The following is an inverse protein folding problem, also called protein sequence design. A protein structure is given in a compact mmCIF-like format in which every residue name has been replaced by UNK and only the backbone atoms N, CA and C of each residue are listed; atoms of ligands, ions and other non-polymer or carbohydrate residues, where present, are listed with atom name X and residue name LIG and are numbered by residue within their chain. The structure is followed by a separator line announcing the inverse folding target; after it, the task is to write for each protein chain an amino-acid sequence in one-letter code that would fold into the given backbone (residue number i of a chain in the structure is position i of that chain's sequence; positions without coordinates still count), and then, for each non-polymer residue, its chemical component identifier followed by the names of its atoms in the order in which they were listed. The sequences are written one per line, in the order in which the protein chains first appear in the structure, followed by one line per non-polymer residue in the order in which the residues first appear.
data_IF_964695302105
#
_entry.id   IF_964695302105
#
_cell.length_a   1.000
_cell.length_b   1.000
_cell.length_c   1.000
_cell.angle_alpha   90.00
_cell.angle_beta   90.00
_cell.angle_gamma   90.00
#
_symmetry.space_group_name_H-M   'P 1'
#
loop_
_entity.id
_entity.type
_entity.pdbx_description
1 polymer ?
#
# COMPACT_ATOMS: atom_id res chain seq x y z
N UNK A 1 7.58 25.08 6.22
CA UNK A 1 7.95 24.47 5.44
C UNK A 1 8.64 25.62 3.98
N UNK A 2 9.72 25.39 3.63
CA UNK A 2 10.24 25.65 2.50
C UNK A 2 9.89 24.53 1.30
N UNK A 3 8.96 24.83 0.69
CA UNK A 3 8.53 23.74 -0.73
C UNK A 3 9.97 24.07 -1.58
N UNK A 4 10.67 24.10 -1.82
CA UNK A 4 12.01 24.29 -2.82
C UNK A 4 12.94 23.34 -2.11
N UNK A 5 13.34 23.20 -1.04
CA UNK A 5 13.90 22.65 0.03
C UNK A 5 13.18 21.53 0.13
N UNK A 6 12.01 21.36 0.26
CA UNK A 6 11.17 19.89 0.22
C UNK A 6 11.32 18.76 -1.10
N UNK A 7 11.16 19.64 -2.36
CA UNK A 7 11.18 19.19 -3.12
C UNK A 7 12.16 18.52 -4.08
N UNK A 8 13.51 19.50 -3.67
CA UNK A 8 15.08 19.05 -3.89
C UNK A 8 15.51 17.77 -3.05
N UNK A 9 15.17 17.67 -1.98
CA UNK A 9 15.61 16.30 -0.99
C UNK A 9 14.44 15.02 -2.01
N UNK A 10 13.50 15.50 -1.98
CA UNK A 10 12.47 14.24 -2.76
C UNK A 10 13.07 13.91 -4.11
N UNK A 11 13.40 14.65 -4.94
CA UNK A 11 14.24 14.78 -5.74
C UNK A 11 15.80 14.47 -6.37
N UNK A 12 16.45 14.51 -4.82
CA UNK A 12 17.50 13.81 -4.60
C UNK A 12 17.42 12.57 -4.22
N UNK A 13 16.42 12.06 -3.84
CA UNK A 13 16.09 10.67 -3.49
C UNK A 13 15.97 9.92 -4.22
N UNK A 14 14.44 10.36 -5.32
CA UNK A 14 14.14 9.43 -6.45
C UNK A 14 13.98 9.97 -7.55
N UNK A 15 14.83 10.88 -7.96
CA UNK A 15 15.31 11.49 -9.37
C UNK A 15 13.93 11.98 -10.08
N UNK A 16 14.00 11.35 -11.25
CA UNK A 16 12.42 11.42 -11.84
C UNK A 16 11.13 10.80 -11.18
N UNK A 17 11.17 10.10 -10.56
CA UNK A 17 9.99 8.90 -9.56
C UNK A 17 9.88 10.02 -8.86
N UNK A 18 10.19 11.24 -8.92
CA UNK A 18 9.52 12.10 -7.81
C UNK A 18 8.45 13.62 -8.80
N UNK A 19 7.57 13.78 -9.27
CA UNK A 19 6.63 14.51 -9.93
C UNK A 19 5.72 15.68 -9.09
N UNK A 20 5.82 16.65 -10.02
CA UNK A 20 5.58 17.59 -9.79
C UNK A 20 4.60 18.29 -10.89
N UNK A 21 4.10 17.29 -11.63
CA UNK A 21 3.62 17.62 -12.88
C UNK A 21 1.95 17.38 -12.47
N UNK A 22 1.04 18.65 -13.55
CA UNK A 22 -0.34 18.59 -13.16
C UNK A 22 -0.69 16.72 -13.47
N UNK A 23 -0.64 16.51 -14.77
CA UNK A 23 -0.79 14.91 -14.97
C UNK A 23 -0.59 14.12 -14.03
N UNK A 24 0.86 13.90 -13.11
CA UNK A 24 0.77 12.77 -12.25
C UNK A 24 -0.15 13.26 -10.97
N UNK A 25 -0.03 14.25 -10.80
CA UNK A 25 -1.01 14.72 -9.42
C UNK A 25 -2.35 14.62 -9.70
N UNK A 26 -2.96 15.02 -10.94
CA UNK A 26 -4.11 14.18 -11.11
C UNK A 26 -4.84 13.14 -11.39
N UNK A 27 -3.65 12.11 -11.39
CA UNK A 27 -4.20 10.65 -11.54
C UNK A 27 -3.80 10.31 -10.38
N UNK A 28 -3.29 11.10 -9.49
CA UNK A 28 -3.24 10.22 -8.02
C UNK A 28 -4.10 11.57 -7.07
N UNK A 29 -4.97 12.21 -7.28
CA UNK A 29 -5.50 13.52 -6.32
C UNK A 29 -7.37 12.21 -6.08
N UNK A 30 -7.57 11.16 -6.34
CA UNK A 30 -8.51 10.77 -6.00
C UNK A 30 -8.84 9.17 -5.94
N UNK A 31 -9.53 8.61 -5.19
CA UNK A 31 -10.22 7.11 -5.83
C UNK A 31 -11.47 7.98 -6.68
N UNK A 32 -12.20 6.12 -6.70
CA UNK A 32 -13.87 6.13 -7.70
C UNK A 32 -14.65 6.91 -6.52
N UNK A 33 -14.12 7.44 -5.36
CA UNK A 33 -14.97 7.62 -4.35
C UNK A 33 -15.84 9.34 -4.68
N UNK A 34 -16.94 9.96 -4.77
CA UNK A 34 -17.70 10.98 -4.53
C UNK A 34 -16.94 12.31 -4.77
N UNK A 35 -15.99 12.53 -3.84
CA UNK A 35 -15.11 13.62 -3.23
C UNK A 35 -14.80 14.68 -4.38
N UNK A 36 -14.59 15.61 -4.79
CA UNK A 36 -13.86 16.68 -5.62
C UNK A 36 -12.06 16.29 -5.92
N UNK A 37 -11.82 15.95 -6.68
CA UNK A 37 -10.07 15.77 -6.53
C UNK A 37 -9.65 17.16 -5.83
N UNK A 38 -8.09 16.43 -4.84
CA UNK A 38 -7.66 17.40 -4.54
C UNK A 38 -6.54 16.67 -4.60
N UNK A 39 -5.37 18.31 -5.50
CA UNK A 39 -4.13 17.54 -5.81
C UNK A 39 -3.19 17.72 -4.87
N UNK A 40 -2.21 16.52 -4.62
CA UNK A 40 -1.18 16.93 -3.82
C UNK A 40 -0.24 17.87 -4.49
N UNK A 41 0.57 18.02 -3.62
CA UNK A 41 1.69 18.78 -3.93
C UNK A 41 3.33 18.39 -5.00
N UNK A 42 2.69 16.64 -5.25
CA UNK A 42 3.59 15.93 -5.66
C UNK A 42 3.07 14.33 -5.67
N UNK A 43 3.96 14.02 -6.78
CA UNK A 43 4.02 12.63 -6.29
C UNK A 43 5.05 11.44 -6.32
N UNK A 44 5.23 10.54 -5.35
CA UNK A 44 6.45 9.62 -5.21
C UNK A 44 6.31 8.56 -5.79
N UNK A 45 7.37 7.93 -6.49
CA UNK A 45 7.29 6.07 -6.77
C UNK A 45 8.35 6.01 -6.68
N UNK A 46 8.01 4.90 -5.20
CA UNK A 46 9.19 4.29 -4.16
C UNK A 46 9.31 2.36 -5.35
N UNK A 47 10.86 2.69 -5.18
CA UNK A 47 11.02 1.36 -5.99
C UNK A 47 11.15 -0.22 -4.24
N UNK A 48 11.71 0.51 -3.19
CA UNK A 48 11.94 -0.48 -2.27
C UNK A 48 11.53 0.66 -1.43
N UNK A 49 11.22 -0.60 -0.05
CA UNK A 49 10.43 -0.31 1.07
C UNK A 49 11.55 0.93 2.02
N UNK A 50 12.80 0.76 1.44
CA UNK A 50 13.83 1.70 1.84
C UNK A 50 13.70 2.67 1.45
N UNK A 51 13.55 2.85 0.24
CA UNK A 51 12.71 4.51 -0.26
C UNK A 51 11.48 5.05 0.24
N UNK A 52 10.84 4.27 0.58
CA UNK A 52 9.58 4.58 1.00
C UNK A 52 9.98 4.79 2.75
N UNK A 53 10.92 4.47 3.35
CA UNK A 53 10.93 4.72 4.77
C UNK A 53 11.61 5.98 4.80
N UNK A 54 12.72 6.76 3.60
CA UNK A 54 13.48 7.87 3.53
C UNK A 54 12.26 8.85 3.06
N UNK A 55 11.67 8.64 2.47
CA UNK A 55 9.79 9.24 2.01
C UNK A 55 9.69 9.42 3.13
N UNK A 56 9.16 8.80 4.26
CA UNK A 56 8.30 9.34 5.48
C UNK A 56 9.56 10.05 6.48
N UNK A 57 11.15 9.76 6.17
CA UNK A 57 11.47 10.79 7.29
C UNK A 57 11.87 11.87 6.67
N UNK A 58 11.52 12.31 5.31
CA UNK A 58 11.55 13.61 5.11
C UNK A 58 10.15 13.81 4.99
N UNK A 59 9.32 13.57 4.66
CA UNK A 59 7.83 14.22 5.24
C UNK A 59 7.77 14.35 6.31
N UNK A 60 8.11 13.79 7.62
CA UNK A 60 8.11 13.87 9.16
C UNK A 60 9.01 15.34 9.24
N UNK A 61 10.51 15.52 9.22
CA UNK A 61 10.99 16.41 9.07
C UNK A 61 10.43 17.60 8.54
N UNK A 62 9.74 18.33 7.55
CA UNK A 62 8.94 19.21 7.43
C UNK A 62 7.71 19.36 7.32
N UNK A 63 6.77 18.14 8.19
CA UNK A 63 5.34 17.88 8.83
C UNK A 63 4.50 18.05 7.40
N UNK A 64 4.95 17.24 6.12
CA UNK A 64 4.24 17.22 4.99
C UNK A 64 3.27 15.82 5.34
N UNK A 65 2.22 15.51 4.91
CA UNK A 65 1.35 14.97 5.04
C UNK A 65 1.69 13.77 3.81
N UNK A 66 1.42 12.48 3.92
CA UNK A 66 1.47 11.54 3.19
C UNK A 66 -0.16 10.92 3.01
N UNK A 67 -0.39 10.40 1.46
CA UNK A 67 -1.68 9.50 1.45
C UNK A 67 -0.68 8.56 0.28
N UNK A 68 -0.56 7.35 1.08
CA UNK A 68 -0.43 6.32 0.65
C UNK A 68 -1.52 5.98 -0.64
N UNK A 69 -1.10 5.29 -1.77
CA UNK A 69 -1.71 5.00 -3.21
C UNK A 69 -1.62 4.10 -3.88
N UNK A 70 -2.25 2.83 -3.96
CA UNK A 70 -2.67 1.44 -4.49
C UNK A 70 -3.32 1.56 -5.78
N UNK A 71 -4.09 1.13 -6.36
CA UNK A 71 -4.73 1.06 -7.49
C UNK A 71 -5.69 2.46 -7.81
N UNK A 72 -6.08 3.61 -6.83
CA UNK A 72 -7.00 4.67 -6.98
C UNK A 72 -8.27 3.71 -6.62
N UNK A 73 -9.01 2.74 -6.21
CA UNK A 73 -10.20 1.71 -6.68
C UNK A 73 -11.31 2.32 -5.22
N UNK A 74 -10.44 2.75 -4.16
CA UNK A 74 -11.69 3.29 -3.11
C UNK A 74 -12.55 3.61 -3.53
N UNK A 75 -14.31 3.66 -3.02
CA UNK A 75 -14.42 4.46 -2.67
C UNK A 75 -15.09 5.11 -1.42
N UNK A 76 -14.05 5.39 -0.31
CA UNK A 76 -14.76 5.99 0.75
C UNK A 76 -13.63 6.95 1.17
N UNK A 77 -12.74 7.81 -0.06
CA UNK A 77 -11.88 9.01 0.16
C UNK A 77 -10.20 8.26 1.10
N UNK A 78 -10.40 7.20 1.24
CA UNK A 78 -9.07 6.78 1.77
C UNK A 78 -7.42 7.33 1.26
N UNK A 79 -8.08 7.75 -0.42
CA UNK A 79 -6.81 7.88 -1.19
C UNK A 79 -7.58 9.26 -1.75
N UNK A 80 -8.01 10.40 -1.37
CA UNK A 80 -8.14 11.47 -1.32
C UNK A 80 -6.81 12.36 -1.11
N UNK A 81 -6.36 12.72 -2.09
CA UNK A 81 -5.06 13.76 -2.16
C UNK A 81 -5.02 14.57 -0.80
N UNK A 82 -4.02 15.55 -0.84
CA UNK A 82 -3.67 16.40 0.24
C UNK A 82 -3.31 17.75 -0.09
N UNK A 83 -3.76 19.08 -0.50
CA UNK A 83 -3.00 20.31 -1.02
C UNK A 83 -1.81 20.32 -0.25
N UNK A 84 -1.73 20.17 1.01
CA UNK A 84 -0.21 20.38 1.65
C UNK A 84 0.47 19.18 1.63
N UNK A 85 0.31 17.83 1.35
CA UNK A 85 0.57 16.69 1.74
C UNK A 85 0.80 16.50 0.20
N UNK A 86 2.02 14.96 0.25
CA UNK A 86 2.03 14.49 -1.02
C UNK A 86 1.44 12.91 -1.26
N UNK A 87 1.34 12.41 -2.31
CA UNK A 87 1.03 11.04 -2.78
C UNK A 87 2.08 10.29 -2.97
N UNK A 88 2.42 9.22 -2.16
CA UNK A 88 2.87 7.80 -2.48
C UNK A 88 1.92 6.95 -3.04
N UNK A 89 2.75 6.62 -4.51
CA UNK A 89 2.47 5.54 -5.49
C UNK A 89 3.19 4.43 -5.21
N UNK A 90 2.57 3.53 -4.36
CA UNK A 90 3.34 1.93 -5.10
C UNK A 90 3.42 1.50 -5.90
N UNK A 91 3.40 1.82 -7.07
CA UNK A 91 2.82 1.50 -8.81
C UNK A 91 4.37 0.43 -8.84
N UNK A 92 5.62 0.64 -8.44
CA UNK A 92 6.38 0.29 -8.67
C UNK A 92 6.93 -0.81 -7.64
N UNK A 93 6.26 -1.25 -6.81
CA UNK A 93 6.32 -1.90 -5.77
C UNK A 93 5.91 -3.32 -6.56
N UNK A 94 5.72 -3.76 -7.39
CA UNK A 94 4.96 -4.94 -7.97
C UNK A 94 4.90 -6.37 -8.09
N UNK A 95 6.41 -6.61 -7.30
CA UNK A 95 7.24 -8.37 -7.27
C UNK A 95 6.19 -9.07 -6.50
N UNK A 96 5.81 -10.28 -7.22
CA UNK A 96 5.72 -11.46 -6.35
C UNK A 96 6.73 -12.19 -6.15
N UNK A 97 6.88 -12.11 -4.64
CA UNK A 97 8.31 -12.38 -4.49
C UNK A 97 8.77 -14.08 -4.10
N UNK A 98 7.59 -14.47 -3.54
CA UNK A 98 7.61 -16.26 -2.76
C UNK A 98 6.30 -16.76 -3.22
N UNK A 99 6.25 -17.92 -3.58
CA UNK A 99 4.86 -18.98 -3.36
C UNK A 99 4.96 -20.13 -3.09
N UNK A 100 4.68 -20.36 -1.92
CA UNK A 100 4.84 -21.58 -1.25
C UNK A 100 3.29 -22.20 -1.72
N UNK A 101 3.00 -23.18 -2.56
CA UNK A 101 1.49 -23.86 -2.81
C UNK A 101 1.29 -24.80 -2.06
N UNK A 102 2.15 -25.77 -1.47
CA UNK A 102 2.10 -26.84 -0.21
C UNK A 102 1.95 -26.31 1.05
N UNK A 103 2.45 -24.80 1.11
CA UNK A 103 1.84 -24.12 2.53
C UNK A 103 0.76 -23.30 2.41
N UNK A 104 0.12 -23.20 1.02
CA UNK A 104 -1.22 -21.98 1.24
C UNK A 104 -0.61 -21.12 1.50
N UNK A 105 0.22 -20.35 1.05
CA UNK A 105 0.84 -19.17 1.31
C UNK A 105 1.75 -18.27 0.05
N UNK A 106 1.87 -17.03 0.54
CA UNK A 106 3.08 -16.33 -0.83
C UNK A 106 3.24 -14.97 -0.05
N UNK A 107 4.63 -14.61 -0.65
CA UNK A 107 5.31 -12.85 -0.12
C UNK A 107 4.93 -12.32 -1.11
N UNK A 108 4.48 -10.88 -1.32
CA UNK A 108 4.08 -10.17 -2.57
C UNK A 108 4.85 -8.73 -2.04
N UNK A 109 5.08 -7.73 -3.08
CA UNK A 109 4.87 -6.54 -3.10
C UNK A 109 3.84 -6.11 -3.11
N UNK A 110 3.76 -4.49 -2.02
CA UNK A 110 2.49 -3.83 -1.92
C UNK A 110 1.34 -3.29 -3.06
N UNK A 111 2.00 -3.08 -3.81
CA UNK A 111 1.19 -3.20 -5.14
C UNK A 111 1.01 -4.34 -6.35
N UNK A 112 1.23 -5.51 -6.00
CA UNK A 112 1.15 -6.89 -6.28
C UNK A 112 -0.49 -6.51 -6.57
N UNK A 113 -0.98 -6.97 -7.61
CA UNK A 113 -3.39 -6.83 -8.01
C UNK A 113 -3.41 -8.20 -7.86
N UNK A 114 -4.89 -8.44 -7.37
CA UNK A 114 -4.99 -9.49 -7.11
C UNK A 114 -4.94 -10.64 -8.77
N UNK A 115 -5.28 -9.90 -9.84
CA UNK A 115 -5.37 -10.69 -10.63
C UNK A 115 -4.14 -10.84 -11.38
N UNK A 116 -3.10 -9.86 -10.84
CA UNK A 116 -1.56 -10.62 -11.18
C UNK A 116 -0.82 -11.30 -10.67
N UNK A 117 -1.67 -11.87 -9.26
CA UNK A 117 -1.49 -13.08 -8.07
C UNK A 117 -2.02 -14.03 -9.05
N UNK A 118 -3.84 -14.04 -9.08
CA UNK A 118 -4.64 -15.05 -9.55
C UNK A 118 -4.08 -15.70 -11.08
N UNK A 119 -3.47 -14.68 -11.67
CA UNK A 119 -2.97 -14.89 -13.27
C UNK A 119 -1.42 -15.60 -12.81
N UNK A 120 -0.45 -15.62 -11.98
CA UNK A 120 0.42 -15.96 -11.32
C UNK A 120 -0.20 -17.50 -10.99
N UNK A 121 -0.89 -17.39 -10.19
CA UNK A 121 -1.33 -19.04 -9.63
C UNK A 121 -2.53 -19.72 -10.53
N UNK A 122 -2.14 -20.03 -11.80
CA UNK A 122 -3.48 -20.32 -12.35
C UNK A 122 -3.38 -21.81 -12.47
N UNK A 123 -1.86 -22.26 -12.54
CA UNK A 123 -1.72 -23.31 -13.68
C UNK A 123 -0.91 -24.06 -12.14
N UNK A 124 -1.36 -23.51 -10.93
CA UNK A 124 -0.59 -24.63 -9.59
C UNK A 124 -1.18 -24.97 -8.54
N UNK A 125 -2.74 -25.13 -9.00
CA UNK A 125 -3.77 -26.13 -8.25
C UNK A 125 -4.09 -25.27 -6.94
N UNK A 126 -3.58 -23.75 -6.91
CA UNK A 126 -4.28 -22.81 -5.63
C UNK A 126 -4.35 -21.84 -6.32
N UNK A 127 -5.13 -20.70 -5.75
CA UNK A 127 -5.53 -19.52 -5.57
C UNK A 127 -5.94 -18.85 -4.76
N UNK A 128 -5.86 -17.40 -5.17
CA UNK A 128 -6.35 -16.16 -4.21
C UNK A 128 -7.42 -15.98 -3.94
N UNK A 129 -8.42 -15.74 -2.77
CA UNK A 129 -10.03 -16.44 -2.60
C UNK A 129 -10.41 -15.21 -2.20
N UNK A 130 -10.21 -14.12 -2.42
CA UNK A 130 -10.39 -12.47 -2.02
C UNK A 130 -10.70 -11.88 -3.53
N UNK A 131 -11.79 -11.91 -3.57
CA UNK A 131 -12.43 -11.16 -4.71
C UNK A 131 -13.14 -10.01 -4.78
N UNK A 132 -12.89 -8.67 -4.16
CA UNK A 132 -13.20 -7.43 -4.48
C UNK A 132 -14.43 -7.16 -5.65
N UNK A 133 -15.24 -6.57 -5.65
CA UNK A 133 -15.90 -6.10 -6.79
C UNK A 133 -15.42 -4.99 -7.90
N UNK A 134 -14.42 -4.57 -7.49
CA UNK A 134 -13.11 -3.51 -8.35
C UNK A 134 -11.92 -4.50 -7.92
N UNK A 135 -10.62 -4.04 -9.36
CA UNK A 135 -9.55 -4.62 -8.93
C UNK A 135 -8.78 -3.73 -7.93
N UNK A 136 -7.92 -4.30 -7.39
CA UNK A 136 -7.58 -3.59 -6.54
C UNK A 136 -5.80 -4.36 -5.88
N UNK A 137 -4.99 -3.85 -5.16
CA UNK A 137 -3.29 -4.35 -4.83
C UNK A 137 -3.68 -4.91 -3.54
N UNK A 138 -3.27 -5.97 -3.15
CA UNK A 138 -2.96 -6.85 -1.86
C UNK A 138 -2.77 -5.69 -0.86
N UNK A 139 -1.94 -4.83 -0.82
CA UNK A 139 -1.65 -3.87 -0.20
C UNK A 139 -3.05 -3.16 0.63
N UNK A 140 -3.58 -2.31 -0.37
CA UNK A 140 -4.58 -1.80 -0.43
C UNK A 140 -6.44 -2.47 0.08
N UNK A 141 -6.26 -3.72 -0.61
CA UNK A 141 -6.78 -4.60 0.06
C UNK A 141 -6.88 -5.05 1.92
N UNK A 142 -5.53 -5.29 2.19
CA UNK A 142 -4.89 -5.27 3.19
C UNK A 142 -5.07 -4.34 4.13
N UNK A 143 -4.77 -3.31 3.76
CA UNK A 143 -5.40 -1.82 4.37
C UNK A 143 -6.94 -0.82 4.36
N UNK A 144 -7.53 -2.13 4.04
CA UNK A 144 -8.93 -1.48 3.42
C UNK A 144 -10.10 -2.75 4.52
N UNK A 145 -9.03 -3.81 5.09
CA UNK A 145 -9.73 -4.94 5.41
C UNK A 145 -10.66 -5.33 4.18
N UNK A 146 -10.31 -5.29 2.96
CA UNK A 146 -11.75 -5.50 2.00
C UNK A 146 -12.26 -7.32 2.19
N UNK A 147 -13.22 -7.23 1.77
CA UNK A 147 -14.42 -8.62 1.48
C UNK A 147 -14.90 -8.67 0.03
N UNK A 148 -15.32 -9.83 -0.56
CA UNK A 148 -15.96 -9.96 -1.22
C UNK A 148 -17.04 -10.80 -1.54
N UNK A 149 -17.59 -11.52 -2.55
CA UNK A 149 -18.60 -12.20 -2.94
C UNK A 149 -18.09 -13.84 -2.33
N UNK A 150 -17.00 -13.96 -2.22
CA UNK A 150 -16.36 -15.16 -1.41
C UNK A 150 -16.08 -15.73 -0.37
N UNK A 151 -16.12 -14.45 0.31
CA UNK A 151 -16.18 -14.13 1.84
C UNK A 151 -16.85 -15.31 2.71
N UNK A 152 -18.04 -15.59 2.27
CA UNK A 152 -18.45 -16.45 2.95
C UNK A 152 -17.78 -18.04 3.39
N UNK A 153 -17.30 -18.27 2.41
CA UNK A 153 -16.45 -19.76 2.34
C UNK A 153 -15.03 -19.73 2.80
N UNK A 154 -14.35 -18.14 2.04
CA UNK A 154 -12.72 -18.26 2.38
C UNK A 154 -12.80 -17.00 3.63
N UNK A 155 -13.74 -16.35 4.19
CA UNK A 155 -13.33 -15.16 4.68
C UNK A 155 -12.63 -13.40 3.87
N UNK A 156 -12.54 -13.38 4.92
CA UNK A 156 -12.15 -11.24 4.08
C UNK A 156 -10.54 -11.41 4.52
N UNK A 157 -10.08 -10.49 3.60
CA UNK A 157 -8.29 -10.05 4.19
C UNK A 157 -8.02 -9.91 5.50
N UNK A 158 -8.68 -9.39 6.57
CA UNK A 158 -8.83 -9.87 8.29
C UNK A 158 -8.11 -11.39 8.34
N UNK A 159 -8.64 -12.31 7.78
CA UNK A 159 -8.45 -13.47 7.90
C UNK A 159 -7.16 -14.58 7.07
N UNK A 160 -6.97 -13.67 5.37
CA UNK A 160 -5.86 -14.33 4.69
C UNK A 160 -4.25 -13.16 4.93
N UNK A 161 -4.75 -12.05 5.89
CA UNK A 161 -3.14 -11.67 6.04
C UNK A 161 -2.27 -12.24 7.05
N UNK A 162 -1.30 -13.44 6.70
CA UNK A 162 -0.63 -13.84 7.88
C UNK A 162 0.56 -12.75 8.30
N UNK A 163 1.22 -11.72 7.68
CA UNK A 163 2.28 -11.02 8.08
C UNK A 163 2.44 -9.47 7.30
N UNK A 164 2.72 -8.87 7.71
CA UNK A 164 3.10 -7.46 6.88
C UNK A 164 4.48 -6.72 7.21
N UNK A 165 5.20 -6.49 6.09
CA UNK A 165 6.32 -5.58 6.34
C UNK A 165 5.27 -3.72 6.31
N UNK A 166 5.99 -2.64 7.07
CA UNK A 166 5.17 -1.77 7.44
C UNK A 166 6.17 -0.43 7.47
N UNK A 167 6.28 0.38 7.08
CA UNK A 167 6.70 1.83 7.19
C UNK A 167 5.93 2.30 8.14
N UNK A 168 6.47 3.20 9.97
CA UNK A 168 5.61 3.70 10.21
C UNK A 168 5.87 4.93 10.48
N UNK A 169 5.36 6.07 11.08
CA UNK A 169 5.65 7.51 10.36
C UNK A 169 6.93 8.08 10.86
N UNK A 170 7.37 7.51 11.77
CA UNK A 170 8.95 7.45 12.28
C UNK A 170 9.91 7.17 11.13
N UNK A 171 9.67 6.30 9.80
CA UNK A 171 10.43 5.43 9.26
C UNK A 171 10.76 4.80 9.48
N UNK A 172 10.33 4.18 10.57
CA UNK A 172 10.76 2.53 11.04
C UNK A 172 10.33 1.32 10.29
N UNK A 173 11.10 0.50 9.38
CA UNK A 173 10.38 -0.40 8.99
C UNK A 173 10.43 -1.86 9.95
N UNK A 174 9.06 -1.86 10.04
CA UNK A 174 8.79 -3.22 10.93
C UNK A 174 8.40 -3.95 10.14
N UNK A 175 8.31 -5.79 10.67
CA UNK A 175 7.42 -6.71 10.24
C UNK A 175 6.90 -7.41 11.43
N UNK A 176 5.78 -7.83 11.15
CA UNK A 176 4.20 -8.10 11.61
C UNK A 176 4.15 -9.70 11.21
N UNK A 177 3.75 -9.94 12.28
CA UNK A 177 3.39 -12.13 12.26
C UNK A 177 4.78 -12.59 11.18
N UNK A 178 4.39 -13.86 10.78
CA UNK A 178 5.08 -14.49 9.78
C UNK A 178 4.25 -15.96 9.38
N UNK A 179 5.01 -16.44 8.37
CA UNK A 179 4.54 -17.85 7.69
C UNK A 179 3.74 -18.82 8.73
N UNK A 180 3.80 -18.41 9.69
CA UNK A 180 3.14 -19.41 11.33
C UNK A 180 2.19 -19.17 10.87
N UNK A 181 0.86 -20.50 10.82
CA UNK A 181 -0.51 -20.10 10.69
C UNK A 181 -1.28 -19.89 12.09
N UNK A 182 0.01 -20.33 13.27
CA UNK A 182 -0.89 -20.23 14.59
C UNK A 182 0.56 -19.58 15.46
N UNK A 183 -0.05 -18.32 16.09
CA UNK A 183 1.23 -17.92 17.22
C UNK A 183 0.60 -17.31 18.34
N UNK A 184 1.40 -17.61 19.38
CA UNK A 184 1.02 -16.17 21.15
C UNK A 184 2.03 -16.15 20.87
N UNK A 185 3.17 -15.63 20.18
CA UNK A 185 4.63 -14.99 20.84
C UNK A 185 3.68 -13.44 20.30
N UNK A 186 3.29 -12.88 21.63
CA UNK A 186 3.40 -11.55 21.81
C UNK A 186 1.99 -10.91 21.01
N UNK A 187 1.80 -9.77 20.63
CA UNK A 187 0.48 -8.94 20.20
C UNK A 187 0.89 -8.99 18.88
N UNK A 188 -0.75 -9.06 18.69
CA UNK A 188 -0.98 -9.26 16.89
C UNK A 188 -1.10 -7.60 16.50
N UNK A 189 0.20 -7.65 16.49
CA UNK A 189 0.50 -6.28 15.59
C UNK A 189 -0.21 -6.23 14.16
N UNK A 190 -0.54 -7.48 13.27
CA UNK A 190 -0.30 -7.73 12.21
C UNK A 190 -2.56 -7.02 12.12
N UNK A 191 -2.99 -7.66 12.77
CA UNK A 191 -4.65 -7.05 12.76
C UNK A 191 -4.70 -5.53 13.01
N UNK A 192 -3.17 -4.71 13.73
CA UNK A 192 -3.84 -3.19 13.94
C UNK A 192 -3.86 -2.56 12.44
N UNK A 193 -2.69 -3.00 11.60
CA UNK A 193 -2.61 -2.51 10.16
C UNK A 193 -3.58 -2.40 9.15
N UNK A 194 -4.43 -4.36 9.18
CA UNK A 194 -5.17 -4.45 8.71
C UNK A 194 -6.60 -3.72 8.90
N UNK A 195 -6.88 -3.37 7.79
CA UNK A 195 -8.21 -1.96 8.04
C UNK A 195 -7.97 -0.85 8.49
N UNK A 196 -6.47 -0.77 8.63
CA UNK A 196 -5.90 0.79 9.25
C UNK A 196 -5.92 2.14 8.26
N UNK A 197 -6.44 1.69 7.25
CA UNK A 197 -6.52 2.65 5.81
C UNK A 197 -4.88 3.93 5.65
N UNK A 198 -4.42 3.27 5.71
CA UNK A 198 -2.60 3.57 5.42
C UNK A 198 -2.52 5.15 6.67
N UNK A 199 -3.42 4.96 7.66
CA UNK A 199 -3.19 5.70 9.06
C UNK A 199 -1.85 5.64 9.81
N UNK A 200 -1.31 4.40 10.17
CA UNK A 200 -0.53 3.74 10.94
C UNK A 200 0.65 3.52 9.95
N UNK A 201 0.69 3.54 8.83
CA UNK A 201 1.57 3.11 8.16
C UNK A 201 1.45 3.20 6.88
N UNK A 202 2.53 2.45 6.21
CA UNK A 202 2.87 1.99 4.55
C UNK A 202 2.34 0.57 4.95
N UNK A 203 1.74 0.29 4.41
CA UNK A 203 1.59 -1.50 4.07
C UNK A 203 3.14 -1.41 2.51
#
# INVERSE_FOLDING_TARGET
MNLETFNNELTALLADRYSISESARNNHARGEDIFDPVLPLGVAFPNTTEEVSQIVIICNNHSVPIVPFGMGTSLEGHVLGNEKGITVSLEKMNSIIEVNAEDFDCRVEAYVTRKQLDEHLRDQGVFFPIDPGAEATLAGMAATSASGTMAVRYGTMKTMVLGLTVVLPNGDIIKTGGRTKKTSAGYNLTGLFVGSEGTLGII
#
